data_IF_408756068483
#
_entry.id   IF_408756068483
#
_cell.length_a   1.000
_cell.length_b   1.000
_cell.length_c   1.000
_cell.angle_alpha   90.00
_cell.angle_beta   90.00
_cell.angle_gamma   90.00
#
_symmetry.space_group_name_H-M   'P 1'
#
loop_
_entity.id
_entity.type
_entity.pdbx_description
1 polymer ?
#
# COMPACT_ATOMS: atom_id res chain seq x y z
N UNK A 1 -17.56 14.06 23.97
CA UNK A 1 -17.55 13.42 21.93
C UNK A 1 -16.71 12.22 22.67
N UNK A 2 -17.57 10.80 21.95
CA UNK A 2 -17.05 9.65 22.79
C UNK A 2 -17.40 8.67 21.71
N UNK A 3 -16.14 8.26 20.85
CA UNK A 3 -15.69 7.52 19.93
C UNK A 3 -15.73 5.75 20.64
N UNK A 4 -16.24 5.06 19.60
CA UNK A 4 -16.78 3.39 20.36
C UNK A 4 -16.09 2.60 19.15
N UNK A 5 -15.13 1.78 19.48
CA UNK A 5 -14.89 0.45 18.68
C UNK A 5 -15.43 -0.27 19.09
N UNK A 6 -16.04 -1.09 17.76
CA UNK A 6 -16.51 -2.26 17.84
C UNK A 6 -15.92 -3.12 17.17
N UNK A 7 -15.73 -4.69 17.37
CA UNK A 7 -15.09 -5.73 16.61
C UNK A 7 -16.10 -7.02 16.11
N UNK A 8 -16.21 -7.69 15.27
CA UNK A 8 -16.50 -8.86 15.40
C UNK A 8 -16.06 -9.74 13.94
N UNK A 9 -16.45 -10.97 14.26
CA UNK A 9 -16.10 -11.80 12.82
C UNK A 9 -15.85 -11.29 11.38
N UNK A 10 -16.98 -10.45 11.18
CA UNK A 10 -17.73 -9.87 9.92
C UNK A 10 -18.25 -8.33 10.27
N UNK A 11 -17.97 -7.97 8.72
CA UNK A 11 -18.52 -6.76 8.72
C UNK A 11 -19.70 -6.26 9.20
N UNK A 12 -20.75 -7.36 8.90
CA UNK A 12 -22.37 -7.07 8.74
C UNK A 12 -22.56 -7.10 10.48
N UNK A 13 -21.79 -8.14 11.16
CA UNK A 13 -21.93 -8.39 12.58
C UNK A 13 -21.91 -6.99 13.37
N UNK A 14 -20.60 -6.30 13.22
CA UNK A 14 -20.08 -5.33 13.53
C UNK A 14 -21.27 -3.67 13.58
N UNK A 15 -21.66 -4.19 11.97
CA UNK A 15 -22.45 -2.99 11.40
C UNK A 15 -23.63 -3.29 12.50
N UNK A 16 -24.25 -4.44 12.43
CA UNK A 16 -25.39 -4.65 13.38
C UNK A 16 -25.20 -3.93 15.05
N UNK A 17 -23.83 -4.18 15.27
CA UNK A 17 -23.55 -3.93 16.65
C UNK A 17 -23.28 -2.54 16.93
N UNK A 18 -22.91 -2.04 15.88
CA UNK A 18 -22.70 -0.57 16.25
C UNK A 18 -24.26 0.13 15.81
N UNK A 19 -25.08 -0.01 15.15
CA UNK A 19 -26.23 0.55 15.21
C UNK A 19 -27.58 -0.01 16.15
N UNK A 20 -27.41 -0.76 17.11
CA UNK A 20 -27.80 -1.37 18.45
C UNK A 20 -27.13 -0.74 19.17
N UNK A 21 -26.03 0.33 19.16
CA UNK A 21 -25.44 0.83 20.49
C UNK A 21 -25.49 2.35 20.11
N UNK A 22 -25.45 2.77 19.19
CA UNK A 22 -25.38 4.24 18.74
C UNK A 22 -26.44 4.75 17.54
N UNK A 23 -27.33 4.05 17.06
CA UNK A 23 -28.65 4.18 16.02
C UNK A 23 -27.55 4.25 14.64
N UNK A 24 -28.94 4.12 14.39
CA UNK A 24 -29.27 4.41 12.12
C UNK A 24 -27.94 5.29 11.89
N UNK A 25 -27.82 6.33 12.63
CA UNK A 25 -27.36 7.76 12.07
C UNK A 25 -25.93 7.65 13.01
N UNK A 26 -24.58 6.33 12.93
CA UNK A 26 -23.54 6.29 13.37
C UNK A 26 -22.57 6.87 12.46
N UNK A 27 -22.25 7.92 12.75
CA UNK A 27 -20.53 8.26 11.78
C UNK A 27 -19.35 7.32 11.94
N UNK A 28 -19.44 6.44 10.93
CA UNK A 28 -18.13 5.51 10.86
C UNK A 28 -16.66 6.55 10.74
N UNK A 29 -15.77 6.43 11.51
CA UNK A 29 -14.47 7.05 11.52
C UNK A 29 -13.62 6.50 10.69
N UNK A 30 -13.48 4.57 11.05
CA UNK A 30 -12.21 3.86 11.04
C UNK A 30 -12.92 2.66 10.43
N UNK A 31 -12.56 1.90 9.98
CA UNK A 31 -12.35 0.53 9.23
C UNK A 31 -11.00 -0.41 8.81
N UNK A 32 -11.22 -1.48 10.09
CA UNK A 32 -9.60 -1.78 9.85
C UNK A 32 -10.45 -3.35 9.77
N UNK A 33 -9.59 -4.14 8.91
CA UNK A 33 -9.75 -5.83 8.81
C UNK A 33 -8.40 -6.54 9.78
N UNK A 34 -8.75 -7.54 11.05
CA UNK A 34 -7.55 -7.84 11.03
C UNK A 34 -7.85 -9.34 11.16
N UNK A 35 -6.33 -10.07 11.65
CA UNK A 35 -6.52 -11.26 11.78
C UNK A 35 -7.72 -12.83 12.45
N UNK A 36 -8.49 -11.22 12.96
CA UNK A 36 -9.47 -12.09 14.27
C UNK A 36 -11.02 -11.55 13.70
N UNK A 37 -11.14 -10.93 12.62
CA UNK A 37 -12.28 -9.94 12.06
C UNK A 37 -12.40 -8.98 11.19
N UNK A 38 -13.18 -8.08 12.13
CA UNK A 38 -13.59 -6.52 11.23
C UNK A 38 -13.57 -5.20 12.59
N UNK A 39 -13.03 -4.45 12.53
CA UNK A 39 -12.87 -3.23 13.50
C UNK A 39 -13.25 -1.95 13.08
N UNK A 40 -14.37 -1.66 13.46
CA UNK A 40 -15.18 -0.57 13.25
C UNK A 40 -15.29 0.39 14.55
N UNK A 41 -14.83 1.67 14.27
CA UNK A 41 -14.55 2.93 15.23
C UNK A 41 -15.74 4.01 14.60
N UNK A 42 -16.73 4.04 15.64
CA UNK A 42 -17.83 5.08 15.50
C UNK A 42 -18.17 5.86 16.37
N UNK A 43 -18.61 7.41 15.56
CA UNK A 43 -19.61 8.32 16.75
C UNK A 43 -20.54 8.21 16.67
N UNK A 44 -21.41 9.06 17.31
CA UNK A 44 -22.89 9.45 17.48
C UNK A 44 -23.03 10.92 16.84
N UNK A 45 -24.06 11.02 15.97
CA UNK A 45 -23.97 12.78 15.42
C UNK A 45 -24.63 13.96 16.32
N UNK A 46 -24.78 13.53 17.60
CA UNK A 46 -25.87 14.63 18.08
C UNK A 46 -24.68 15.63 18.54
N UNK A 47 -24.37 16.49 18.39
CA UNK A 47 -23.51 17.38 19.01
C UNK A 47 -23.09 18.50 17.75
N UNK A 48 -24.55 18.48 17.05
CA UNK A 48 -24.02 19.62 16.06
C UNK A 48 -24.93 20.95 16.92
N UNK A 49 -25.48 21.32 17.62
CA UNK A 49 -25.79 22.56 18.02
C UNK A 49 -25.67 22.79 19.70
N UNK A 50 -24.82 24.11 20.05
CA UNK A 50 -24.44 24.69 21.20
C UNK A 50 -23.90 25.68 20.76
N UNK A 51 -23.79 26.64 20.08
CA UNK A 51 -23.54 28.18 19.57
C UNK A 51 -23.75 28.50 21.61
N UNK A 52 -22.91 29.27 21.73
CA UNK A 52 -22.42 30.43 22.60
C UNK A 52 -21.70 30.79 23.40
N UNK A 53 -20.51 31.70 23.14
CA UNK A 53 -19.65 32.10 24.10
C UNK A 53 -20.45 33.25 24.14
N UNK A 54 -21.23 33.87 25.49
CA UNK A 54 -21.39 35.55 25.75
C UNK A 54 -19.51 36.22 26.58
N UNK A 55 -19.53 37.12 26.51
CA UNK A 55 -18.64 38.22 26.36
C UNK A 55 -17.61 38.31 27.71
N UNK A 56 -16.51 39.22 28.00
CA UNK A 56 -16.15 39.94 28.79
C UNK A 56 -16.39 40.39 30.19
N UNK A 57 -14.92 40.34 31.08
CA UNK A 57 -15.12 41.91 31.33
C UNK A 57 -13.70 41.64 31.59
N UNK A 58 -13.08 43.41 31.40
CA UNK A 58 -11.98 44.20 31.32
C UNK A 58 -11.70 44.50 32.89
N UNK A 59 -10.52 46.03 33.09
CA UNK A 59 -9.32 45.51 33.91
C UNK A 59 -9.47 46.03 34.95
N UNK A 60 -8.53 46.32 35.85
CA UNK A 60 -7.11 47.22 36.08
C UNK A 60 -6.08 46.42 36.50
N UNK A 61 -4.59 47.52 36.18
CA UNK A 61 -4.22 48.85 35.93
C UNK A 61 -2.24 48.61 35.89
N UNK A 62 -1.69 49.63 34.98
CA UNK A 62 -0.28 49.29 34.55
C UNK A 62 0.28 49.86 36.25
N UNK A 63 1.85 49.61 36.34
CA UNK A 63 2.49 50.82 34.93
C UNK A 63 4.02 49.69 35.39
N UNK A 64 4.93 50.18 34.14
CA UNK A 64 5.95 50.82 33.48
C UNK A 64 6.51 50.25 32.80
N UNK A 65 6.93 51.33 31.34
CA UNK A 65 7.72 51.17 30.13
C UNK A 65 8.91 50.83 30.02
N UNK A 66 9.92 50.26 29.04
CA UNK A 66 10.54 50.81 28.61
C UNK A 66 10.34 50.14 27.14
N UNK A 67 10.96 51.16 25.78
CA UNK A 67 11.03 51.45 24.48
C UNK A 67 10.00 50.46 23.72
N UNK A 68 9.09 51.10 23.30
CA UNK A 68 8.42 50.25 22.44
C UNK A 68 9.18 49.79 20.87
N UNK A 69 10.00 48.36 21.17
CA UNK A 69 9.25 47.76 19.70
C UNK A 69 8.01 47.49 19.50
N UNK A 70 7.45 47.98 18.67
CA UNK A 70 5.99 48.44 18.36
C UNK A 70 5.49 46.92 18.61
N UNK A 71 4.13 46.55 19.29
CA UNK A 71 3.59 46.04 19.12
C UNK A 71 3.32 44.97 18.38
N UNK A 72 3.06 45.11 16.95
CA UNK A 72 3.20 45.20 15.52
C UNK A 72 4.36 44.62 15.46
N UNK A 73 5.75 44.68 15.48
CA UNK A 73 6.78 44.55 15.06
C UNK A 73 6.85 43.24 15.59
N UNK A 74 7.15 43.32 17.11
CA UNK A 74 7.02 41.48 17.80
C UNK A 74 6.18 40.71 17.45
N UNK A 75 5.03 41.04 17.62
CA UNK A 75 4.06 39.94 16.64
C UNK A 75 4.80 39.87 15.17
N UNK A 76 5.27 40.43 14.14
CA UNK A 76 5.49 40.57 12.57
C UNK A 76 6.53 39.34 13.04
N UNK A 77 7.55 40.01 13.41
CA UNK A 77 8.58 38.57 13.77
C UNK A 77 8.69 37.26 14.40
N UNK A 78 7.65 37.26 15.01
CA UNK A 78 6.85 36.03 15.69
C UNK A 78 6.14 35.20 14.30
N UNK A 79 5.69 35.57 13.63
CA UNK A 79 4.67 35.36 12.76
C UNK A 79 5.70 35.10 11.59
N UNK A 80 6.77 36.00 10.71
CA UNK A 80 7.74 35.73 10.07
C UNK A 80 8.54 33.88 11.13
N UNK A 81 8.90 34.21 12.21
CA UNK A 81 9.52 33.04 12.71
C UNK A 81 8.40 31.39 12.44
N UNK A 82 7.04 31.52 12.76
CA UNK A 82 6.38 31.25 12.59
C UNK A 82 5.98 30.74 10.81
N UNK A 83 6.25 31.07 10.01
CA UNK A 83 6.09 30.99 9.00
C UNK A 83 7.70 29.91 8.47
N UNK A 84 8.63 30.43 9.11
CA UNK A 84 9.82 29.61 8.60
C UNK A 84 10.14 28.70 9.54
N UNK A 85 9.38 28.10 10.22
CA UNK A 85 9.50 26.80 11.36
C UNK A 85 8.25 25.91 10.38
N UNK A 86 7.24 26.54 9.84
CA UNK A 86 6.34 26.02 8.75
C UNK A 86 6.81 25.39 7.85
N UNK A 87 8.10 26.78 7.03
CA UNK A 87 8.77 26.27 5.92
C UNK A 87 9.65 25.12 5.98
N UNK A 88 10.26 25.14 7.07
CA UNK A 88 11.45 24.11 7.50
C UNK A 88 10.96 22.90 7.22
N UNK A 89 9.50 22.66 7.96
CA UNK A 89 8.39 21.42 8.48
C UNK A 89 7.85 21.08 7.30
N UNK A 90 7.72 21.81 6.45
CA UNK A 90 6.73 21.81 4.87
C UNK A 90 8.65 20.62 4.17
N UNK A 91 9.62 21.87 4.17
CA UNK A 91 10.86 21.19 3.65
C UNK A 91 11.28 19.69 3.91
N UNK A 92 11.37 19.09 5.18
CA UNK A 92 11.42 18.35 5.73
C UNK A 92 10.58 17.06 5.40
N UNK A 93 9.46 17.82 5.43
CA UNK A 93 8.56 16.24 4.92
C UNK A 93 8.61 16.45 3.34
N UNK A 94 8.81 17.48 2.75
CA UNK A 94 8.88 17.14 1.01
C UNK A 94 9.65 16.51 1.11
N UNK A 95 11.57 16.74 1.48
CA UNK A 95 12.42 16.28 1.32
C UNK A 95 12.61 14.46 1.75
N UNK A 96 12.08 13.95 2.85
CA UNK A 96 11.37 12.50 3.75
C UNK A 96 10.60 12.33 2.31
N UNK A 97 9.54 12.94 1.84
CA UNK A 97 8.52 12.12 0.83
C UNK A 97 9.00 11.96 -0.55
N UNK A 98 10.14 12.99 -0.65
CA UNK A 98 11.11 12.72 -2.10
C UNK A 98 12.23 11.31 -1.86
N UNK A 99 12.62 11.24 -0.81
CA UNK A 99 13.73 10.24 -0.22
C UNK A 99 13.09 8.88 -0.36
N UNK A 100 11.66 9.03 0.34
CA UNK A 100 10.64 7.58 -0.17
C UNK A 100 9.98 7.28 -0.86
N UNK A 101 9.84 8.44 -1.35
CA UNK A 101 8.94 8.38 -2.90
C UNK A 101 10.18 7.57 -3.99
N UNK A 102 11.84 7.84 -3.67
CA UNK A 102 12.76 7.62 -4.51
C UNK A 102 13.24 5.58 -3.96
N UNK A 103 12.27 4.95 -3.06
CA UNK A 103 12.58 4.07 -2.40
C UNK A 103 11.63 2.19 -2.68
N UNK A 104 11.41 3.15 -4.04
CA UNK A 104 10.63 1.19 -3.96
C UNK A 104 9.92 1.56 -5.79
N UNK A 105 10.47 2.15 -6.48
CA UNK A 105 10.99 0.87 -8.11
C UNK A 105 12.20 0.07 -7.96
N UNK A 106 11.70 -1.23 -8.16
CA UNK A 106 13.10 -1.91 -7.82
C UNK A 106 14.08 -1.84 -9.49
N UNK A 107 14.86 -1.47 -8.77
CA UNK A 107 15.74 -0.04 -10.33
C UNK A 107 16.89 -0.86 -9.99
N UNK A 108 16.35 -1.89 -11.03
CA UNK A 108 17.83 -3.10 -11.19
C UNK A 108 16.88 -4.33 -12.55
N UNK A 109 17.99 -4.59 -13.26
CA UNK A 109 17.53 -5.45 -14.54
C UNK A 109 16.83 -6.86 -13.62
N UNK A 110 17.41 -7.23 -12.44
CA UNK A 110 16.52 -8.52 -11.79
C UNK A 110 15.02 -8.17 -11.10
N UNK A 111 15.15 -6.87 -10.61
CA UNK A 111 13.76 -6.52 -10.46
C UNK A 111 13.04 -6.48 -11.78
N UNK A 112 13.19 -5.78 -12.87
CA UNK A 112 12.27 -5.52 -13.98
C UNK A 112 11.88 -6.93 -14.32
N UNK A 113 13.11 -8.00 -14.32
CA UNK A 113 12.82 -9.36 -14.64
C UNK A 113 11.38 -10.41 -13.83
N UNK A 114 12.17 -9.92 -12.42
CA UNK A 114 10.70 -10.08 -11.51
C UNK A 114 9.37 -9.96 -11.43
N UNK A 115 9.05 -8.58 -12.15
CA UNK A 115 8.05 -7.63 -12.26
C UNK A 115 7.47 -8.45 -13.52
N UNK A 116 8.50 -8.42 -14.38
CA UNK A 116 7.67 -9.11 -15.95
C UNK A 116 6.92 -10.52 -15.39
N UNK A 117 7.88 -11.82 -14.78
CA UNK A 117 7.70 -12.71 -14.25
C UNK A 117 6.19 -13.23 -14.05
N UNK A 118 5.88 -12.05 -13.04
CA UNK A 118 4.87 -11.82 -12.04
C UNK A 118 3.79 -11.44 -13.11
N UNK A 119 4.08 -10.49 -13.78
CA UNK A 119 3.37 -9.70 -14.80
C UNK A 119 2.22 -11.13 -16.12
N UNK A 120 3.15 -12.20 -15.68
CA UNK A 120 2.91 -12.85 -16.90
C UNK A 120 2.11 -14.12 -16.19
N UNK A 121 2.32 -14.19 -15.02
CA UNK A 121 1.57 -14.86 -13.87
C UNK A 121 2.16 -16.08 -13.35
N UNK A 122 3.76 -16.32 -13.08
CA UNK A 122 4.36 -16.85 -12.80
C UNK A 122 4.52 -16.65 -11.33
N UNK A 123 4.76 -17.60 -10.27
CA UNK A 123 5.04 -17.33 -9.23
C UNK A 123 6.54 -16.37 -8.64
N UNK A 124 6.21 -16.27 -7.22
CA UNK A 124 7.26 -15.88 -6.87
C UNK A 124 8.28 -16.13 -6.42
N UNK A 125 8.30 -17.58 -5.84
CA UNK A 125 9.17 -18.68 -6.08
C UNK A 125 9.74 -18.77 -7.28
N UNK A 126 9.00 -19.11 -7.94
CA UNK A 126 9.80 -19.69 -9.35
C UNK A 126 10.51 -18.38 -9.94
N UNK A 127 9.91 -17.23 -9.87
CA UNK A 127 10.81 -16.23 -9.84
C UNK A 127 11.79 -15.91 -9.43
N UNK A 128 11.95 -16.04 -8.52
CA UNK A 128 13.15 -15.87 -7.53
C UNK A 128 13.78 -17.31 -7.72
N UNK A 129 13.84 -18.12 -7.93
CA UNK A 129 14.38 -19.39 -8.54
C UNK A 129 15.51 -19.19 -10.11
N UNK A 130 14.26 -18.53 -10.83
CA UNK A 130 14.75 -18.72 -12.32
C UNK A 130 16.01 -17.48 -12.41
N UNK A 131 15.98 -16.65 -10.94
CA UNK A 131 16.52 -15.71 -11.10
C UNK A 131 18.28 -15.80 -10.26
N UNK A 132 18.01 -17.07 -9.60
CA UNK A 132 19.30 -17.17 -9.04
C UNK A 132 20.19 -17.44 -9.89
N UNK A 133 21.26 -16.71 -9.46
CA UNK A 133 22.87 -16.60 -10.40
C UNK A 133 22.76 -15.75 -11.31
N UNK A 134 21.97 -14.91 -11.29
CA UNK A 134 21.86 -14.02 -12.70
C UNK A 134 23.32 -13.36 -12.53
N UNK A 135 23.53 -13.86 -13.62
CA UNK A 135 25.41 -13.04 -14.04
C UNK A 135 25.39 -11.34 -13.99
N UNK A 136 26.11 -10.69 -12.98
CA UNK A 136 26.79 -9.65 -12.51
C UNK A 136 27.01 -8.78 -14.46
N UNK A 137 27.56 -9.16 -15.34
CA UNK A 137 27.48 -8.21 -16.45
C UNK A 137 25.72 -8.05 -16.68
N UNK A 138 24.87 -8.96 -16.76
CA UNK A 138 23.20 -8.54 -16.92
C UNK A 138 22.87 -7.48 -16.27
N UNK A 139 22.89 -7.90 -15.08
CA UNK A 139 22.98 -6.78 -13.81
C UNK A 139 23.00 -5.64 -13.82
N UNK A 140 24.23 -5.15 -14.44
CA UNK A 140 24.60 -4.05 -15.06
C UNK A 140 24.11 -3.13 -16.22
N UNK A 141 23.66 -4.02 -17.07
CA UNK A 141 22.80 -3.79 -18.28
C UNK A 141 21.84 -3.13 -17.97
N UNK A 142 21.27 -1.96 -17.87
CA UNK A 142 20.93 -1.10 -17.75
C UNK A 142 20.28 -0.63 -18.94
N UNK A 143 18.64 -0.80 -19.50
CA UNK A 143 18.11 -0.27 -20.86
C UNK A 143 17.52 -1.45 -21.56
N UNK A 144 17.31 -1.31 -23.01
CA UNK A 144 16.07 -1.77 -23.96
C UNK A 144 16.94 -2.99 -24.28
N UNK A 145 17.95 -3.81 -23.60
CA UNK A 145 18.95 -4.89 -23.95
C UNK A 145 17.97 -6.10 -24.07
N UNK A 146 18.19 -7.06 -24.63
CA UNK A 146 17.42 -8.43 -25.15
C UNK A 146 18.34 -9.43 -24.11
N UNK A 147 19.38 -9.40 -24.01
CA UNK A 147 20.68 -10.31 -23.34
C UNK A 147 19.82 -10.67 -21.87
N UNK A 148 19.20 -9.78 -21.22
CA UNK A 148 18.34 -10.39 -19.86
C UNK A 148 17.37 -11.79 -20.05
N UNK A 149 16.18 -11.06 -21.40
CA UNK A 149 15.55 -12.19 -21.79
C UNK A 149 16.32 -13.27 -22.21
N UNK A 150 17.32 -13.16 -23.08
CA UNK A 150 17.72 -14.36 -23.97
C UNK A 150 18.17 -15.40 -22.82
N UNK A 151 19.06 -14.66 -21.52
CA UNK A 151 18.65 -15.61 -20.56
C UNK A 151 18.08 -16.28 -19.64
N UNK A 152 17.74 -15.59 -19.37
CA UNK A 152 16.06 -15.96 -18.68
C UNK A 152 15.13 -17.17 -19.46
N UNK A 153 15.00 -17.19 -20.89
CA UNK A 153 14.84 -17.81 -21.78
C UNK A 153 15.50 -19.86 -21.35
N UNK A 154 16.85 -19.26 -22.03
CA UNK A 154 17.80 -20.16 -21.57
C UNK A 154 17.54 -21.04 -20.07
N UNK A 155 17.61 -20.37 -19.10
CA UNK A 155 17.08 -20.61 -17.84
C UNK A 155 15.97 -21.55 -18.08
N UNK A 156 15.03 -20.97 -18.72
CA UNK A 156 13.63 -21.81 -18.39
C UNK A 156 13.79 -23.21 -19.45
N UNK A 157 13.90 -23.02 -20.92
CA UNK A 157 14.67 -24.17 -21.49
C UNK A 157 15.20 -25.68 -21.09
N UNK A 158 16.17 -24.76 -20.31
CA UNK A 158 16.98 -25.70 -18.96
C UNK A 158 16.60 -26.40 -17.97
N UNK A 159 15.51 -26.22 -17.33
CA UNK A 159 14.52 -26.31 -16.29
C UNK A 159 13.09 -27.14 -17.03
N UNK A 160 13.12 -27.23 -18.05
CA UNK A 160 11.73 -27.62 -19.17
C UNK A 160 12.08 -29.12 -19.41
N UNK A 161 11.42 -30.07 -18.86
CA UNK A 161 11.61 -31.55 -19.79
C UNK A 161 10.73 -31.71 -20.27
N UNK A 162 11.25 -31.34 -21.59
CA UNK A 162 10.31 -31.52 -22.90
C UNK A 162 10.51 -33.17 -23.98
N UNK A 163 9.19 -32.92 -23.89
CA UNK A 163 9.70 -34.57 -25.34
C UNK A 163 10.49 -34.15 -26.27
N UNK A 164 11.48 -34.58 -26.78
CA UNK A 164 12.15 -34.13 -27.96
C UNK A 164 11.90 -34.54 -29.35
N UNK A 165 11.01 -35.81 -29.11
CA UNK A 165 10.15 -36.37 -30.11
C UNK A 165 8.75 -36.76 -29.51
N UNK A 166 7.85 -35.75 -29.71
CA UNK A 166 6.70 -36.27 -29.60
C UNK A 166 6.09 -37.57 -30.36
N UNK A 167 6.31 -37.37 -31.38
CA UNK A 167 5.38 -38.68 -32.29
C UNK A 167 6.05 -40.06 -32.41
N UNK A 168 7.20 -39.98 -31.65
CA UNK A 168 7.74 -41.69 -30.91
C UNK A 168 7.23 -41.88 -30.14
N UNK A 169 6.62 -41.00 -28.95
CA UNK A 169 6.03 -41.58 -28.02
C UNK A 169 4.46 -41.94 -28.34
N UNK A 170 4.13 -41.57 -29.19
CA UNK A 170 2.48 -42.30 -29.67
C UNK A 170 2.90 -43.64 -30.23
N UNK A 171 3.87 -43.50 -31.04
CA UNK A 171 4.22 -45.28 -31.89
C UNK A 171 4.64 -46.16 -31.26
N UNK A 172 5.24 -46.01 -30.16
CA UNK A 172 5.22 -46.89 -29.23
C UNK A 172 3.98 -47.47 -28.23
N UNK A 173 3.26 -48.93 -28.69
CA UNK A 173 2.55 -49.42 -28.14
C UNK A 173 2.19 -49.86 -26.51
N UNK A 174 1.57 -48.67 -26.00
CA UNK A 174 1.31 -48.79 -24.59
C UNK A 174 0.07 -48.16 -23.84
N UNK A 175 -0.22 -48.03 -22.73
CA UNK A 175 -1.48 -47.66 -22.07
C UNK A 175 -0.78 -46.53 -21.04
N UNK A 176 -0.84 -45.45 -21.64
CA UNK A 176 -1.15 -43.90 -21.41
C UNK A 176 -2.40 -43.36 -20.36
N UNK A 177 -1.55 -43.10 -18.70
CA UNK A 177 -2.62 -42.33 -18.36
C UNK A 177 -2.48 -40.89 -17.50
N UNK A 178 -3.85 -40.21 -18.15
CA UNK A 178 -3.46 -38.33 -18.18
C UNK A 178 -3.95 -38.34 -16.42
N UNK A 179 -2.92 -38.10 -15.43
CA UNK A 179 -3.58 -37.57 -14.41
C UNK A 179 -3.35 -36.08 -14.57
N UNK A 180 -4.52 -35.49 -13.58
CA UNK A 180 -4.17 -33.61 -13.52
C UNK A 180 -5.06 -33.78 -12.48
N UNK A 181 -5.29 -32.73 -11.66
CA UNK A 181 -5.74 -31.76 -10.67
C UNK A 181 -7.34 -31.94 -11.55
N UNK A 182 -8.08 -32.24 -10.80
CA UNK A 182 -9.41 -32.58 -11.01
C UNK A 182 -10.29 -31.02 -11.69
N UNK A 183 -10.42 -30.52 -12.87
CA UNK A 183 -10.53 -29.10 -12.59
C UNK A 183 -11.75 -29.24 -12.55
N UNK A 184 -12.37 -28.70 -11.50
CA UNK A 184 -13.84 -28.38 -11.06
C UNK A 184 -14.28 -26.77 -12.30
N UNK A 185 -15.12 -27.73 -13.09
CA UNK A 185 -16.16 -27.62 -13.83
C UNK A 185 -15.43 -26.35 -14.69
N UNK A 186 -15.38 -26.48 -16.38
CA UNK A 186 -16.12 -25.97 -17.27
C UNK A 186 -15.80 -27.34 -18.58
N UNK A 187 -16.89 -27.25 -19.34
CA UNK A 187 -17.01 -28.45 -20.09
C UNK A 187 -16.20 -27.84 -21.24
N UNK A 188 -15.82 -28.01 -21.78
CA UNK A 188 -14.51 -27.72 -23.30
C UNK A 188 -15.70 -28.41 -23.72
N UNK A 189 -16.70 -28.35 -24.84
CA UNK A 189 -17.17 -28.44 -26.16
C UNK A 189 -16.01 -28.64 -27.07
N UNK A 190 -16.06 -30.09 -27.35
CA UNK A 190 -15.53 -30.88 -28.53
C UNK A 190 -16.38 -30.43 -29.91
N UNK A 191 -15.95 -29.45 -30.97
CA UNK A 191 -16.58 -29.71 -31.79
C UNK A 191 -15.29 -29.03 -32.90
#
# INVERSE_FOLDING_TARGET
MSVRRFVGANSRDVMRQVRETLGEDALIVANRRTEGGVEILAMADEAIDHFEPSPEPTPPESPASPPAQDPMQAMSERLLREMQDMRALLATNQSANAAVSRQVTPTGTAARLRQLLWNVGFSSELADELLVGLPEPLTALSGDSEAPLQWLRQQLMERLCVLSDEPSFFDQTGIVALVGANRGGENHHYR
#
